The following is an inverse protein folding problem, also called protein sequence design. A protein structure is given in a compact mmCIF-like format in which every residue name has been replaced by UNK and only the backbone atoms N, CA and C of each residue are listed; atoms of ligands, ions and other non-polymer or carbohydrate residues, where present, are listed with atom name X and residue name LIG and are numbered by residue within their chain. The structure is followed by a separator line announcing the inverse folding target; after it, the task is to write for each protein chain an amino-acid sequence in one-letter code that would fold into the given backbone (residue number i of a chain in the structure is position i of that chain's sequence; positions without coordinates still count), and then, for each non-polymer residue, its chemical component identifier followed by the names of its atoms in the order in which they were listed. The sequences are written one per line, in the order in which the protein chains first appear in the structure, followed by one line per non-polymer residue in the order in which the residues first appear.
data_IF_138158177522
#
_entry.id   IF_138158177522
#
_cell.length_a   1.000
_cell.length_b   1.000
_cell.length_c   1.000
_cell.angle_alpha   90.00
_cell.angle_beta   90.00
_cell.angle_gamma   90.00
#
_symmetry.space_group_name_H-M   'P 1'
#
loop_
_entity.id
_entity.type
_entity.pdbx_description
1 polymer ?
#
# COMPACT_ATOMS: atom_id res chain seq x y z
N UNK A 1 36.24 7.90 -2.89
CA UNK A 1 37.24 7.19 -3.67
C UNK A 1 38.44 8.29 -4.63
N UNK A 2 37.89 8.58 -5.78
CA UNK A 2 38.56 9.54 -6.22
C UNK A 2 38.58 11.12 -5.99
N UNK A 3 37.51 11.52 -5.41
CA UNK A 3 37.60 12.96 -4.80
C UNK A 3 38.37 12.91 -3.56
N UNK A 4 38.20 11.91 -2.65
CA UNK A 4 39.29 11.87 -1.40
C UNK A 4 41.02 11.92 -1.69
N UNK A 5 40.91 11.01 -3.02
CA UNK A 5 42.60 11.19 -3.08
C UNK A 5 43.13 12.64 -3.93
N UNK A 6 42.35 12.95 -4.77
CA UNK A 6 42.40 14.35 -5.20
C UNK A 6 42.80 15.21 -3.74
N UNK A 7 41.73 15.60 -2.99
CA UNK A 7 41.91 16.29 -1.66
C UNK A 7 43.15 16.11 -0.93
N UNK A 8 43.78 14.71 -0.68
CA UNK A 8 44.61 14.53 0.06
C UNK A 8 45.74 14.40 -0.83
N UNK A 9 45.45 14.77 -1.83
CA UNK A 9 47.43 15.03 -2.40
C UNK A 9 47.40 16.63 -2.81
N UNK A 10 46.08 17.34 -2.85
CA UNK A 10 45.90 18.72 -2.68
C UNK A 10 46.19 19.10 -1.47
N UNK A 11 45.82 18.78 0.23
CA UNK A 11 46.75 18.87 1.31
C UNK A 11 47.69 18.84 1.33
N UNK A 12 48.58 18.20 0.28
CA UNK A 12 50.16 17.86 0.59
C UNK A 12 50.56 19.14 -0.40
N UNK A 13 50.36 19.28 -1.25
CA UNK A 13 50.80 20.26 -2.23
C UNK A 13 50.74 21.24 -1.44
N UNK A 14 49.35 21.59 -1.25
CA UNK A 14 49.44 23.08 -0.43
C UNK A 14 50.52 23.10 0.85
N UNK A 15 50.70 21.88 1.83
CA UNK A 15 51.53 21.82 2.61
C UNK A 15 52.59 22.19 2.34
N UNK A 16 53.61 21.39 1.12
CA UNK A 16 54.53 21.63 0.88
C UNK A 16 54.94 23.47 0.11
N UNK A 17 53.71 23.74 -0.33
CA UNK A 17 54.03 25.36 -0.66
C UNK A 17 53.53 26.23 0.48
N UNK A 18 53.55 26.12 1.39
CA UNK A 18 53.36 26.45 2.43
C UNK A 18 54.65 26.65 3.21
N UNK A 19 55.48 25.33 3.38
CA UNK A 19 56.51 25.15 3.64
C UNK A 19 57.37 25.93 2.46
N UNK A 20 57.71 26.19 1.41
CA UNK A 20 58.47 26.79 0.81
C UNK A 20 58.36 28.38 1.09
N UNK A 21 57.00 28.65 1.46
CA UNK A 21 56.60 30.20 1.40
C UNK A 21 57.72 30.44 3.08
N UNK A 22 57.19 29.38 3.89
CA UNK A 22 58.18 29.69 5.07
C UNK A 22 60.21 29.47 5.25
N UNK A 23 59.93 28.78 4.35
CA UNK A 23 61.50 28.51 4.37
C UNK A 23 62.03 30.15 3.55
N UNK A 24 61.44 30.53 2.51
CA UNK A 24 61.91 32.11 1.93
C UNK A 24 61.90 33.01 2.54
N UNK A 25 60.31 33.08 3.06
CA UNK A 25 60.27 33.86 4.45
C UNK A 25 61.60 34.15 5.27
N UNK A 26 62.09 32.94 6.22
CA UNK A 26 62.95 32.89 7.27
C UNK A 26 64.34 32.90 6.09
N UNK A 27 64.52 33.02 5.02
CA UNK A 27 65.78 33.28 4.40
C UNK A 27 65.88 34.92 4.01
N UNK A 28 64.84 35.36 3.81
CA UNK A 28 64.48 37.27 3.73
C UNK A 28 65.14 37.46 4.89
N UNK A 29 64.58 36.92 5.88
CA UNK A 29 64.75 37.37 7.45
C UNK A 29 65.95 37.51 8.15
N UNK A 30 67.36 36.97 7.28
CA UNK A 30 68.61 36.39 7.84
C UNK A 30 69.14 37.91 6.93
N UNK A 31 68.60 38.12 5.69
CA UNK A 31 69.34 38.94 4.75
C UNK A 31 69.59 40.26 5.62
N UNK A 32 70.80 41.31 5.27
CA UNK A 32 71.01 41.96 5.60
C UNK A 32 69.70 43.51 5.69
N UNK A 33 69.11 43.91 6.41
CA UNK A 33 67.86 45.11 6.23
C UNK A 33 67.91 46.25 4.80
N UNK A 34 69.36 46.30 4.53
CA UNK A 34 69.22 46.89 3.16
C UNK A 34 68.80 46.21 2.16
N UNK A 35 69.48 45.00 2.14
CA UNK A 35 69.66 43.59 0.74
C UNK A 35 68.33 43.60 0.73
N UNK A 36 67.71 43.02 1.86
CA UNK A 36 65.98 42.91 1.94
C UNK A 36 65.04 43.85 0.89
N UNK A 37 64.84 45.00 1.87
CA UNK A 37 64.20 46.15 0.83
C UNK A 37 64.56 46.47 -0.65
N UNK A 38 66.23 45.56 -0.95
CA UNK A 38 66.69 46.08 -2.34
C UNK A 38 66.44 44.92 -3.28
N UNK A 39 66.01 43.57 -2.75
CA UNK A 39 65.30 42.41 -3.48
C UNK A 39 63.90 42.51 -3.79
N UNK A 40 63.45 42.92 -3.01
CA UNK A 40 61.99 43.23 -2.99
C UNK A 40 61.37 43.68 -3.80
N UNK A 41 62.41 45.22 -4.19
CA UNK A 41 62.43 46.03 -5.24
C UNK A 41 62.34 45.57 -6.40
N UNK A 42 63.52 45.06 -6.30
CA UNK A 42 63.91 44.39 -7.84
C UNK A 42 63.06 42.81 -8.55
N UNK A 43 62.35 42.63 -7.64
CA UNK A 43 61.59 41.43 -7.97
C UNK A 43 60.26 41.69 -8.65
N UNK A 44 59.87 43.19 -8.60
CA UNK A 44 58.91 43.87 -9.04
C UNK A 44 59.14 44.02 -10.78
N UNK A 45 60.11 43.76 -11.15
CA UNK A 45 60.61 43.88 -12.81
C UNK A 45 61.72 42.88 -12.67
N UNK A 46 62.14 41.41 -12.55
CA UNK A 46 62.75 40.18 -12.87
C UNK A 46 63.64 40.78 -13.55
N UNK A 47 63.31 41.15 -15.03
CA UNK A 47 63.54 40.89 -16.66
C UNK A 47 64.48 42.25 -16.37
N UNK A 48 64.19 43.22 -16.47
CA UNK A 48 65.20 44.62 -16.19
C UNK A 48 66.33 44.60 -14.94
N UNK A 49 66.11 43.80 -13.53
CA UNK A 49 66.81 43.95 -12.56
C UNK A 49 67.75 42.62 -12.76
N UNK A 50 67.93 41.47 -13.85
CA UNK A 50 68.85 40.39 -13.88
C UNK A 50 69.59 40.53 -13.02
N UNK A 51 70.47 41.14 -13.69
CA UNK A 51 72.03 40.99 -12.99
C UNK A 51 72.04 41.18 -12.01
N UNK A 52 71.57 42.22 -11.43
CA UNK A 52 71.76 43.01 -9.88
C UNK A 52 71.00 41.76 -9.04
N UNK A 53 69.85 41.22 -9.65
CA UNK A 53 68.91 39.96 -9.11
C UNK A 53 70.40 38.74 -8.47
N UNK A 54 70.94 38.54 -9.82
CA UNK A 54 71.87 37.43 -9.93
C UNK A 54 73.15 37.44 -9.21
N UNK A 55 73.56 39.09 -8.76
CA UNK A 55 74.60 39.26 -8.00
C UNK A 55 74.12 38.97 -6.18
N UNK A 56 73.04 39.59 -6.00
CA UNK A 56 72.52 39.49 -4.80
C UNK A 56 72.40 38.04 -4.26
N UNK A 57 72.22 36.89 -5.27
CA UNK A 57 71.64 35.76 -5.39
C UNK A 57 73.09 34.61 -5.48
N UNK A 58 74.07 35.21 -5.75
CA UNK A 58 75.34 34.72 -5.63
C UNK A 58 76.29 35.11 -4.34
N UNK A 59 75.91 35.89 -3.87
CA UNK A 59 76.48 36.75 -2.75
C UNK A 59 75.69 35.89 -1.37
N UNK A 60 74.12 35.40 -1.65
CA UNK A 60 73.61 35.03 -0.49
C UNK A 60 72.81 34.09 -0.84
N UNK A 61 73.47 32.99 -1.99
CA UNK A 61 72.07 31.69 -2.06
C UNK A 61 72.37 30.85 -1.15
N UNK A 62 73.67 30.42 -0.75
CA UNK A 62 73.48 29.53 0.77
C UNK A 62 72.09 29.95 1.23
N UNK A 63 71.48 30.70 1.47
CA UNK A 63 70.32 31.09 2.05
C UNK A 63 68.93 30.79 1.36
N UNK A 64 69.42 30.88 0.11
CA UNK A 64 68.06 30.46 -0.56
C UNK A 64 68.39 28.90 -1.05
N UNK A 65 69.55 28.30 -0.97
CA UNK A 65 69.64 26.90 -1.31
C UNK A 65 67.96 25.64 -1.04
N UNK A 66 67.88 25.70 -2.01
CA UNK A 66 66.41 24.55 -1.56
C UNK A 66 66.95 23.33 -0.69
N UNK A 67 66.15 23.04 0.44
CA UNK A 67 66.01 21.88 1.02
C UNK A 67 67.44 20.80 0.39
N UNK A 68 67.32 19.81 0.77
CA UNK A 68 67.72 18.62 -0.08
C UNK A 68 66.66 17.58 -0.38
N UNK A 69 67.01 17.11 -1.54
CA UNK A 69 65.85 16.27 -2.03
C UNK A 69 65.18 14.82 -0.63
N UNK A 70 65.94 14.76 0.18
CA UNK A 70 65.71 14.11 1.44
C UNK A 70 65.07 14.42 2.45
N UNK A 71 65.06 15.95 2.62
CA UNK A 71 64.11 16.88 3.36
C UNK A 71 62.63 16.87 2.94
N UNK A 72 63.02 16.95 1.61
CA UNK A 72 61.08 17.12 0.98
C UNK A 72 60.17 15.95 0.85
N UNK A 73 61.41 14.92 0.58
CA UNK A 73 60.63 13.22 0.89
C UNK A 73 60.52 13.14 1.97
N UNK A 74 60.81 13.44 3.31
CA UNK A 74 60.63 13.28 4.98
C UNK A 74 59.23 14.23 4.77
N UNK A 75 59.23 15.12 4.57
CA UNK A 75 58.46 16.17 4.71
C UNK A 75 57.12 16.18 4.18
N UNK A 76 57.15 15.33 2.92
CA UNK A 76 56.19 15.18 1.87
C UNK A 76 55.65 13.59 2.49
N UNK A 77 56.55 12.90 3.13
CA UNK A 77 56.15 11.28 3.79
C UNK A 77 54.87 11.58 5.42
N UNK A 78 55.50 12.64 5.91
CA UNK A 78 55.16 13.05 7.22
C UNK A 78 54.10 14.06 6.99
N UNK A 79 53.40 14.78 5.93
CA UNK A 79 52.34 14.89 5.13
C UNK A 79 51.48 14.25 5.31
N UNK A 80 51.70 13.18 4.56
CA UNK A 80 51.02 12.16 3.81
C UNK A 80 50.56 11.05 4.56
N UNK A 81 51.37 11.26 5.85
CA UNK A 81 50.77 9.98 7.06
C UNK A 81 49.76 10.39 7.73
N UNK A 82 50.32 11.94 8.08
CA UNK A 82 49.08 12.94 8.47
C UNK A 82 48.06 12.77 8.13
N UNK A 83 47.55 12.59 6.84
CA UNK A 83 46.42 12.72 6.43
C UNK A 83 45.17 11.41 6.47
N UNK A 84 46.56 10.36 6.80
CA UNK A 84 45.58 8.66 6.72
C UNK A 84 44.50 8.79 7.58
N UNK A 85 44.51 9.42 8.85
CA UNK A 85 43.59 9.00 9.82
C UNK A 85 42.75 9.68 9.44
N UNK A 86 42.36 10.90 8.89
CA UNK A 86 41.51 11.64 8.47
C UNK A 86 40.54 11.26 7.51
N UNK A 87 41.34 10.17 6.15
CA UNK A 87 40.58 9.64 5.43
C UNK A 87 39.82 8.65 5.60
N UNK A 88 40.77 7.75 6.85
CA UNK A 88 40.03 6.63 7.38
C UNK A 88 38.47 7.21 8.20
N UNK A 89 38.60 8.43 8.93
CA UNK A 89 37.78 8.65 9.67
C UNK A 89 36.89 8.82 8.91
N UNK A 90 36.89 9.56 7.37
CA UNK A 90 35.97 10.22 7.10
C UNK A 90 35.25 8.78 5.84
N UNK A 91 35.77 7.96 5.84
CA UNK A 91 35.61 6.84 5.22
C UNK A 91 34.64 6.11 5.86
N UNK A 92 34.50 5.79 7.58
CA UNK A 92 34.27 5.11 8.47
C UNK A 92 32.88 6.02 8.71
N UNK A 93 32.46 7.54 8.77
CA UNK A 93 31.26 8.18 8.85
C UNK A 93 30.64 7.87 7.49
N UNK A 94 31.29 7.99 6.47
CA UNK A 94 30.37 7.64 5.19
C UNK A 94 29.64 6.31 5.19
N UNK A 95 30.73 5.25 5.44
CA UNK A 95 29.94 4.30 5.41
C UNK A 95 28.81 3.71 6.79
N UNK A 96 29.27 4.50 7.25
CA UNK A 96 27.89 4.62 8.57
C UNK A 96 27.06 5.10 8.14
N UNK A 97 26.70 6.46 7.64
CA UNK A 97 25.70 7.04 7.00
C UNK A 97 25.32 7.60 6.02
N UNK A 98 25.90 6.54 4.78
CA UNK A 98 25.17 6.09 3.87
C UNK A 98 25.43 4.58 2.81
N UNK A 99 26.27 3.60 3.51
CA UNK A 99 26.22 2.25 2.85
C UNK A 99 25.78 1.77 3.80
N UNK A 100 25.70 2.17 5.01
CA UNK A 100 25.02 1.02 5.92
C UNK A 100 23.27 0.87 5.74
N UNK A 101 22.65 1.87 6.21
CA UNK A 101 21.55 2.62 5.62
C UNK A 101 20.85 1.88 4.27
N UNK A 102 21.16 2.12 2.97
CA UNK A 102 21.04 1.49 2.02
C UNK A 102 21.33 -0.22 1.71
N UNK A 103 22.20 -0.51 2.97
CA UNK A 103 22.25 -2.30 2.47
C UNK A 103 21.21 -2.85 2.80
N UNK A 104 20.73 -2.39 4.81
CA UNK A 104 19.81 -2.51 5.14
C UNK A 104 18.19 -2.46 4.22
N UNK A 105 17.99 -1.29 3.73
CA UNK A 105 16.88 -1.61 2.24
C UNK A 105 17.36 -2.37 1.89
N UNK A 106 18.22 -2.81 1.24
CA UNK A 106 18.53 -3.94 -0.13
C UNK A 106 18.45 -5.36 0.43
N UNK A 107 18.73 -5.53 1.59
CA UNK A 107 18.67 -6.77 2.74
C UNK A 107 17.04 -7.11 2.73
N UNK A 108 16.25 -6.49 3.50
CA UNK A 108 15.04 -5.76 3.57
C UNK A 108 14.33 -6.36 2.72
N UNK A 109 14.51 -5.62 1.14
CA UNK A 109 14.16 -5.59 -0.28
C UNK A 109 14.05 -7.41 -0.55
N UNK A 110 15.46 -7.79 -0.95
CA UNK A 110 15.85 -9.28 -0.89
C UNK A 110 14.90 -10.20 0.03
N UNK A 111 14.81 -9.98 1.48
CA UNK A 111 13.70 -10.66 2.43
C UNK A 111 12.32 -10.52 2.01
N UNK A 112 12.11 -9.95 1.57
CA UNK A 112 10.58 -9.59 0.63
C UNK A 112 10.37 -10.38 -0.36
N UNK A 113 11.47 -9.57 -1.63
CA UNK A 113 11.23 -10.64 -2.86
C UNK A 113 11.40 -12.18 -2.63
N UNK A 114 11.62 -12.84 -1.81
CA UNK A 114 11.80 -14.26 -1.69
C UNK A 114 10.38 -14.58 -0.48
N UNK A 115 9.21 -13.80 -0.04
CA UNK A 115 8.15 -13.82 0.42
C UNK A 115 8.05 -13.97 1.89
N UNK A 116 8.90 -12.98 2.30
CA UNK A 116 9.19 -12.71 4.09
C UNK A 116 9.02 -11.22 4.00
N UNK A 117 7.38 -11.07 3.89
CA UNK A 117 6.39 -9.87 4.31
C UNK A 117 6.96 -8.93 5.31
N UNK A 118 7.34 -9.66 6.36
CA UNK A 118 6.91 -8.84 7.51
C UNK A 118 8.61 -8.14 7.58
N UNK A 119 9.74 -8.48 6.78
CA UNK A 119 11.05 -7.54 6.79
C UNK A 119 10.75 -5.86 6.91
N UNK A 120 11.51 -5.63 7.58
CA UNK A 120 11.47 -4.09 7.74
C UNK A 120 13.36 -3.38 7.73
N UNK A 121 13.06 -2.33 7.13
CA UNK A 121 14.22 -2.13 7.30
C UNK A 121 14.52 -1.07 8.41
N UNK A 122 15.70 -0.73 9.02
CA UNK A 122 15.84 0.13 10.24
C UNK A 122 15.68 1.77 9.25
N UNK A 123 14.51 2.67 10.31
CA UNK A 123 15.48 3.38 10.38
C UNK A 123 16.46 4.66 11.63
N UNK A 124 17.65 4.48 10.49
CA UNK A 124 18.66 5.05 11.25
C UNK A 124 18.70 6.71 11.43
N UNK A 125 18.18 7.59 12.76
CA UNK A 125 18.63 8.63 12.78
C UNK A 125 19.71 9.66 12.55
N UNK A 126 20.86 8.86 12.17
CA UNK A 126 22.05 9.26 11.78
C UNK A 126 22.34 9.47 10.19
N UNK A 127 21.03 8.84 10.03
CA UNK A 127 21.10 8.30 7.78
C UNK A 127 20.82 9.78 7.47
N UNK A 128 21.20 10.60 6.55
CA UNK A 128 20.24 11.64 5.37
C UNK A 128 18.97 11.50 5.83
N UNK A 129 18.11 12.70 5.49
CA UNK A 129 16.64 12.63 5.53
C UNK A 129 15.71 11.71 3.89
N UNK A 130 16.82 11.31 3.33
CA UNK A 130 16.48 11.42 1.82
C UNK A 130 16.91 9.36 2.41
N UNK A 131 17.37 8.63 2.81
CA UNK A 131 17.16 8.09 3.42
C UNK A 131 16.62 7.34 4.25
N UNK A 132 16.39 8.21 5.18
CA UNK A 132 15.00 7.50 6.57
C UNK A 132 13.91 7.55 5.44
N UNK A 133 13.36 8.25 4.61
CA UNK A 133 12.26 8.20 3.99
C UNK A 133 12.50 6.83 2.88
N UNK A 134 13.64 6.92 2.50
CA UNK A 134 13.27 5.65 2.02
C UNK A 134 13.40 4.67 2.72
N UNK A 135 13.68 4.04 3.76
CA UNK A 135 13.18 3.11 4.64
C UNK A 135 11.70 3.29 5.23
N UNK A 136 11.32 3.91 5.11
CA UNK A 136 9.92 4.34 5.75
C UNK A 136 9.02 4.52 4.64
N UNK A 137 9.29 4.51 3.01
CA UNK A 137 8.41 4.12 2.34
C UNK A 137 8.61 2.75 1.72
N UNK A 138 9.53 2.38 1.52
CA UNK A 138 10.00 0.66 1.76
C UNK A 138 9.01 -0.21 2.87
N UNK A 139 9.24 0.73 4.12
CA UNK A 139 8.70 -0.35 5.07
C UNK A 139 6.65 0.17 4.84
N UNK A 140 6.22 1.19 4.75
CA UNK A 140 5.22 1.31 4.04
C UNK A 140 4.37 0.44 3.06
N UNK A 141 5.46 0.15 1.46
CA UNK A 141 5.17 -0.97 1.43
C UNK A 141 5.31 -1.91 1.27
N UNK A 142 6.20 -2.40 2.29
CA UNK A 142 6.22 -4.04 2.40
C UNK A 142 5.48 -4.21 3.80
N UNK A 143 4.96 -3.34 4.87
CA UNK A 143 3.31 -3.58 5.53
C UNK A 143 2.08 -3.88 4.73
N UNK A 144 2.30 -3.12 3.48
CA UNK A 144 0.83 -3.10 2.47
C UNK A 144 0.66 -4.11 1.92
N UNK A 145 2.20 -4.99 1.58
CA UNK A 145 2.26 -5.94 0.98
C UNK A 145 2.00 -7.62 1.83
N UNK A 146 2.66 -7.17 2.72
CA UNK A 146 2.23 -8.28 4.18
C UNK A 146 0.67 -8.32 4.02
N UNK A 147 0.02 -7.39 4.51
CA UNK A 147 -1.27 -7.27 4.87
C UNK A 147 -2.42 -7.96 3.82
N UNK A 148 -1.70 -7.86 2.43
CA UNK A 148 -2.46 -8.21 1.08
C UNK A 148 -2.14 -9.80 1.08
N UNK A 149 -1.12 -10.59 1.55
CA UNK A 149 -0.69 -11.58 1.56
C UNK A 149 -1.33 -12.15 2.57
N UNK A 150 -1.70 -11.34 4.02
CA UNK A 150 -2.40 -11.70 5.22
C UNK A 150 -4.07 -12.23 4.51
N UNK A 151 -4.56 -11.03 3.90
CA UNK A 151 -5.72 -11.56 3.37
C UNK A 151 -6.33 -12.14 2.14
N UNK A 152 -5.08 -12.97 1.04
CA UNK A 152 -4.88 -13.56 0.40
C UNK A 152 -5.24 -15.37 1.06
N UNK A 153 -4.51 -15.53 2.18
CA UNK A 153 -4.30 -16.37 3.06
C UNK A 153 -5.59 -17.12 3.67
N UNK A 154 -5.77 -15.61 4.59
CA UNK A 154 -7.31 -15.61 4.91
C UNK A 154 -8.50 -15.99 4.03
N UNK A 155 -8.44 -15.93 3.24
CA UNK A 155 -9.62 -15.44 2.16
C UNK A 155 -9.61 -17.30 1.39
N UNK A 156 -8.54 -17.26 1.02
CA UNK A 156 -7.91 -18.86 0.81
C UNK A 156 -8.49 -20.17 1.83
N UNK A 157 -8.20 -19.91 2.90
CA UNK A 157 -8.77 -20.66 3.85
C UNK A 157 -10.53 -20.44 4.56
N UNK A 158 -10.80 -19.74 4.00
CA UNK A 158 -12.28 -19.51 4.55
C UNK A 158 -12.97 -19.93 3.25
N UNK A 159 -12.56 -19.81 2.19
CA UNK A 159 -13.37 -20.38 0.67
C UNK A 159 -13.38 -21.99 1.09
N UNK A 160 -12.17 -22.55 1.42
CA UNK A 160 -11.98 -23.86 1.21
C UNK A 160 -12.89 -24.13 2.09
N UNK A 161 -13.06 -23.83 3.21
CA UNK A 161 -14.36 -24.50 4.46
C UNK A 161 -15.61 -24.09 3.45
N UNK A 162 -15.82 -22.78 3.57
CA UNK A 162 -17.25 -22.63 3.05
C UNK A 162 -17.67 -23.59 1.41
N UNK A 163 -16.63 -23.98 1.10
CA UNK A 163 -17.08 -24.87 0.12
C UNK A 163 -16.95 -26.12 0.61
N UNK A 164 -16.22 -26.57 1.27
CA UNK A 164 -16.08 -28.15 1.91
C UNK A 164 -17.53 -28.65 2.66
N UNK A 165 -18.20 -27.31 3.40
CA UNK A 165 -19.20 -28.10 4.43
C UNK A 165 -20.46 -28.37 3.31
N UNK A 166 -20.72 -27.64 2.08
CA UNK A 166 -21.99 -27.95 1.42
C UNK A 166 -21.59 -29.60 0.51
N UNK A 167 -20.34 -29.02 -0.16
CA UNK A 167 -19.90 -30.88 -0.60
C UNK A 167 -20.22 -32.18 0.45
N UNK A 168 -19.28 -31.71 1.57
CA UNK A 168 -19.42 -32.62 2.51
C UNK A 168 -20.87 -33.16 2.95
N UNK A 169 -22.00 -32.07 3.18
CA UNK A 169 -23.14 -32.79 3.51
C UNK A 169 -24.18 -33.04 2.32
N UNK A 170 -23.61 -32.56 0.56
CA UNK A 170 -24.17 -33.18 -0.48
C UNK A 170 -23.40 -34.80 -0.39
N UNK A 171 -22.46 -34.79 -0.19
CA UNK A 171 -21.82 -36.41 -0.32
C UNK A 171 -22.20 -37.27 0.56
N UNK A 172 -22.63 -36.95 1.59
CA UNK A 172 -23.05 -37.65 2.70
C UNK A 172 -24.38 -38.20 2.98
N UNK A 173 -24.89 -36.81 2.05
CA UNK A 173 -26.51 -37.46 1.60
C UNK A 173 -26.77 -38.63 0.63
N UNK A 174 -25.81 -38.10 -0.99
CA UNK A 174 -25.69 -39.19 -1.20
C UNK A 174 -25.78 -40.62 -1.02
N UNK A 175 -24.28 -40.52 -0.38
CA UNK A 175 -24.09 -41.87 0.40
C UNK A 175 -24.72 -42.27 1.17
N UNK A 176 -25.86 -41.82 2.04
CA UNK A 176 -26.73 -42.42 3.03
C UNK A 176 -27.81 -43.27 1.94
N UNK A 177 -27.99 -42.53 1.11
CA UNK A 177 -29.04 -42.86 0.16
C UNK A 177 -28.78 -44.44 -0.24
N UNK A 178 -26.95 -44.46 -1.14
CA UNK A 178 -26.52 -45.38 -1.49
C UNK A 178 -26.83 -46.52 -0.53
N UNK A 179 -26.10 -46.05 0.70
CA UNK A 179 -26.23 -47.08 1.94
C UNK A 179 -27.54 -47.53 2.60
N UNK A 180 -28.74 -47.20 1.93
CA UNK A 180 -29.98 -47.15 2.22
C UNK A 180 -29.98 -47.05 3.28
N UNK A 181 -29.31 -46.15 4.31
CA UNK A 181 -29.82 -44.89 5.68
C UNK A 181 -30.53 -44.34 5.79
N UNK A 182 -31.00 -43.03 4.15
CA UNK A 182 -31.87 -42.64 3.89
C UNK A 182 -32.81 -43.16 2.86
N UNK A 183 -33.99 -43.29 2.78
CA UNK A 183 -34.89 -43.64 2.01
C UNK A 183 -34.54 -42.35 0.02
N UNK A 184 -34.95 -43.34 -0.67
CA UNK A 184 -34.89 -42.63 -1.99
C UNK A 184 -36.16 -41.79 -2.27
N UNK A 185 -36.17 -40.93 -1.73
CA UNK A 185 -37.38 -39.56 -1.97
C UNK A 185 -36.89 -38.53 -2.95
N UNK A 186 -38.22 -38.04 -3.37
CA UNK A 186 -37.71 -36.81 -4.08
C UNK A 186 -36.86 -35.60 -2.93
N UNK A 187 -37.32 -35.74 -1.59
CA UNK A 187 -36.91 -34.32 -0.73
C UNK A 187 -35.38 -34.48 -0.43
N UNK A 188 -35.02 -35.98 -0.73
CA UNK A 188 -33.35 -35.90 -0.47
C UNK A 188 -32.59 -35.65 -1.33
N UNK A 189 -33.00 -35.49 -3.02
CA UNK A 189 -32.81 -35.38 -3.89
C UNK A 189 -32.67 -34.06 -4.02
N UNK A 190 -33.95 -33.19 -3.68
CA UNK A 190 -33.65 -31.59 -3.59
C UNK A 190 -32.87 -31.30 -2.19
N UNK A 191 -32.79 -31.74 -1.27
CA UNK A 191 -31.81 -31.48 -0.46
C UNK A 191 -30.55 -31.44 -1.09
N UNK A 192 -29.89 -32.55 -1.90
CA UNK A 192 -28.79 -32.38 -2.44
C UNK A 192 -28.15 -31.15 -2.96
N UNK A 193 -29.47 -31.08 -3.90
CA UNK A 193 -29.29 -29.75 -5.19
C UNK A 193 -29.30 -28.60 -4.46
N UNK A 194 -30.28 -28.28 -3.42
CA UNK A 194 -30.06 -27.22 -2.58
C UNK A 194 -28.43 -27.02 -2.15
N UNK A 195 -27.55 -27.81 -1.64
CA UNK A 195 -26.39 -27.69 -1.33
C UNK A 195 -25.29 -27.59 -2.75
N UNK A 196 -25.67 -27.98 -4.02
CA UNK A 196 -25.09 -27.57 -4.68
C UNK A 196 -25.35 -26.13 -5.57
N UNK A 197 -26.54 -26.17 -5.47
CA UNK A 197 -26.46 -23.98 -5.76
C UNK A 197 -25.92 -24.11 -4.95
N UNK A 198 -25.87 -23.84 -3.72
CA UNK A 198 -25.30 -22.96 -2.75
C UNK A 198 -23.85 -22.86 -3.30
N UNK A 199 -22.75 -23.98 -3.55
CA UNK A 199 -21.63 -24.35 -3.93
C UNK A 199 -21.44 -23.57 -5.62
N UNK A 200 -22.75 -23.24 -6.28
CA UNK A 200 -22.72 -22.48 -7.39
C UNK A 200 -22.97 -20.95 -7.41
N UNK A 201 -23.59 -20.70 -6.32
CA UNK A 201 -23.60 -19.03 -5.76
C UNK A 201 -22.06 -18.67 -4.95
N UNK A 202 -21.09 -19.49 -4.23
CA UNK A 202 -19.96 -19.27 -3.62
C UNK A 202 -19.23 -18.42 -4.90
N UNK A 203 -18.93 -20.23 -6.17
CA UNK A 203 -17.97 -19.53 -6.77
C UNK A 203 -18.58 -18.63 -8.04
N UNK A 204 -19.60 -18.12 -8.04
CA UNK A 204 -20.29 -17.12 -8.91
C UNK A 204 -19.95 -15.75 -7.56
N UNK A 205 -19.78 -15.69 -6.80
CA UNK A 205 -19.47 -14.25 -6.04
C UNK A 205 -17.84 -14.51 -5.61
N UNK A 206 -17.14 -15.72 -5.49
CA UNK A 206 -16.15 -15.43 -6.08
C UNK A 206 -15.59 -14.71 -6.95
N UNK A 207 -16.08 -15.12 -8.53
CA UNK A 207 -16.24 -15.20 -9.36
C UNK A 207 -15.84 -13.27 -9.31
N UNK A 208 -16.94 -12.88 -8.97
CA UNK A 208 -17.82 -11.37 -8.90
C UNK A 208 -16.18 -10.66 -8.42
N UNK A 209 -16.12 -10.61 -7.32
CA UNK A 209 -14.65 -10.58 -6.63
C UNK A 209 -13.44 -10.48 -7.06
N UNK A 210 -13.33 -11.72 -7.95
CA UNK A 210 -12.00 -11.53 -8.51
C UNK A 210 -11.51 -10.92 -9.92
N UNK A 211 -12.86 -10.33 -10.89
CA UNK A 211 -13.09 -9.16 -11.67
C UNK A 211 -12.69 -8.61 -11.06
N UNK A 212 -13.23 -7.83 -10.36
CA UNK A 212 -14.08 -6.61 -9.32
C UNK A 212 -12.29 -6.23 -9.26
N UNK A 213 -11.76 -7.07 -8.55
CA UNK A 213 -10.56 -6.52 -8.08
C UNK A 213 -9.16 -6.24 -8.95
N UNK A 214 -9.28 -7.06 -10.32
CA UNK A 214 -8.76 -6.86 -11.26
C UNK A 214 -9.05 -5.60 -12.54
N UNK A 215 -10.19 -4.65 -11.40
CA UNK A 215 -11.15 -4.09 -12.42
C UNK A 215 -11.71 -3.88 -13.73
N UNK A 216 -11.06 -5.87 -13.94
CA UNK A 216 -11.89 -6.20 -15.47
C UNK A 216 -13.50 -7.05 -15.30
N UNK A 217 -14.42 -6.01 -14.23
CA UNK A 217 -15.37 -6.40 -14.20
C UNK A 217 -16.18 -5.73 -14.97
N UNK A 218 -16.22 -5.73 -16.80
CA UNK A 218 -17.22 -5.38 -17.45
C UNK A 218 -19.00 -5.40 -17.20
N UNK A 219 -19.02 -3.85 -17.43
CA UNK A 219 -20.80 -3.78 -16.91
C UNK A 219 -21.52 -3.54 -18.53
N UNK A 220 -22.63 -4.67 -18.61
CA UNK A 220 -23.40 -4.09 -19.55
C UNK A 220 -24.44 -3.13 -19.40
N UNK A 221 -24.59 -2.01 -19.21
CA UNK A 221 -25.01 -0.84 -19.02
C UNK A 221 -26.81 -0.80 -19.72
N UNK A 222 -27.61 -0.95 -19.32
CA UNK A 222 -28.64 -1.17 -19.72
C UNK A 222 -29.97 -0.23 -18.59
N UNK A 223 -30.85 0.43 -19.45
CA UNK A 223 -32.32 1.33 -18.48
C UNK A 223 -32.88 0.31 -18.73
N UNK A 224 -34.14 -0.28 -17.18
CA UNK A 224 -34.74 -0.83 -17.02
C UNK A 224 -36.03 0.28 -16.35
N UNK A 225 -36.84 -1.01 -15.87
CA UNK A 225 -38.39 -0.58 -15.13
C UNK A 225 -37.83 -0.75 -13.92
N UNK A 226 -37.46 0.05 -12.64
CA UNK A 226 -37.23 -0.55 -11.15
C UNK A 226 -38.29 -1.32 -10.61
N UNK A 227 -39.45 -0.99 -10.67
CA UNK A 227 -39.93 -1.71 -10.23
C UNK A 227 -40.28 -2.67 -10.16
N UNK A 228 -40.26 -3.44 -11.56
CA UNK A 228 -40.49 -4.91 -11.78
C UNK A 228 -39.29 -5.60 -11.94
N UNK A 229 -37.93 -4.83 -12.06
CA UNK A 229 -36.92 -5.74 -11.39
C UNK A 229 -36.94 -5.74 -10.06
N UNK A 230 -37.58 -5.48 -9.35
CA UNK A 230 -37.30 -5.60 -7.72
C UNK A 230 -38.53 -6.32 -7.71
N UNK A 231 -39.41 -6.51 -8.19
CA UNK A 231 -40.49 -7.86 -8.22
C UNK A 231 -40.06 -8.85 -9.06
N UNK A 232 -39.39 -9.16 -9.63
CA UNK A 232 -38.58 -10.12 -10.10
C UNK A 232 -37.87 -10.77 -9.28
N UNK A 233 -36.92 -10.08 -8.32
CA UNK A 233 -35.56 -10.69 -7.36
C UNK A 233 -36.59 -10.65 -6.14
N UNK A 234 -37.65 -9.95 -6.17
CA UNK A 234 -38.72 -10.68 -4.55
C UNK A 234 -39.66 -12.71 -5.24
N UNK A 235 -40.11 -12.01 -6.23
CA UNK A 235 -40.47 -13.84 -6.76
C UNK A 235 -39.33 -14.51 -6.93
N UNK A 236 -38.12 -14.42 -7.28
CA UNK A 236 -36.82 -15.57 -7.35
C UNK A 236 -36.73 -15.59 -5.18
N UNK A 237 -36.58 -15.08 -4.75
CA UNK A 237 -37.43 -15.34 -3.05
C UNK A 237 -38.02 -15.95 -2.37
N UNK A 238 -39.07 -15.76 -3.02
CA UNK A 238 -40.19 -16.35 -2.63
C UNK A 238 -40.53 -17.16 -1.65
N UNK A 239 -39.43 -18.62 -2.37
CA UNK A 239 -39.12 -19.53 -1.33
C UNK A 239 -38.86 -20.05 0.02
N UNK A 240 -37.60 -18.56 -0.20
CA UNK A 240 -37.08 -18.35 1.07
C UNK A 240 -37.81 -17.83 2.13
N UNK A 241 -38.26 -16.54 1.80
CA UNK A 241 -39.23 -15.91 2.33
C UNK A 241 -40.26 -16.60 2.84
N UNK A 242 -40.92 -17.58 2.40
CA UNK A 242 -41.64 -18.37 2.32
C UNK A 242 -41.58 -19.62 3.92
N UNK A 243 -40.20 -19.87 3.73
CA UNK A 243 -39.79 -20.82 4.47
C UNK A 243 -39.64 -19.82 5.78
N UNK A 244 -39.48 -18.80 5.77
CA UNK A 244 -39.20 -17.91 7.63
C UNK A 244 -40.38 -17.23 7.64
N UNK A 245 -41.58 -17.43 6.94
CA UNK A 245 -42.67 -16.34 6.85
C UNK A 245 -42.65 -14.71 7.19
N UNK A 246 -41.25 -14.35 6.21
CA UNK A 246 -40.85 -13.30 5.90
C UNK A 246 -41.16 -12.55 4.48
N UNK A 247 -42.28 -11.82 5.16
CA UNK A 247 -43.29 -10.46 4.04
C UNK A 247 -42.00 -10.00 3.37
N UNK A 248 -41.80 -9.72 2.26
CA UNK A 248 -41.44 -8.55 1.33
C UNK A 248 -42.41 -7.65 0.62
N UNK A 249 -41.71 -6.57 0.51
CA UNK A 249 -42.54 -5.46 0.55
C UNK A 249 -41.69 -4.15 -0.72
N UNK A 250 -42.38 -4.31 -2.04
CA UNK A 250 -41.92 -3.38 -2.80
C UNK A 250 -42.32 -2.02 -3.13
N UNK A 251 -41.36 -0.54 -2.33
CA UNK A 251 -41.93 0.64 -2.41
C UNK A 251 -41.71 1.19 -3.69
N UNK A 252 -40.88 0.56 -4.66
CA UNK A 252 -40.85 1.38 -5.24
C UNK A 252 -41.76 1.95 -6.78
N UNK A 253 -41.74 3.46 -7.11
CA UNK A 253 -42.88 3.41 -7.89
C UNK A 253 -42.77 3.43 -9.15
N UNK A 254 -44.32 3.30 -9.60
CA UNK A 254 -44.66 2.80 -10.91
C UNK A 254 -43.46 4.04 -12.18
N UNK A 255 -42.91 3.54 -12.71
CA UNK A 255 -42.62 4.61 -14.00
C UNK A 255 -40.67 4.86 -13.36
N UNK A 256 -40.50 4.81 -12.57
CA UNK A 256 -39.15 4.95 -11.53
C UNK A 256 -37.93 3.35 -12.75
N UNK A 257 -36.76 4.32 -13.65
CA UNK A 257 -36.20 3.68 -14.15
C UNK A 257 -34.51 3.76 -13.24
N UNK A 258 -34.20 2.55 -13.84
CA UNK A 258 -32.09 2.70 -13.30
C UNK A 258 -31.78 2.30 -14.52
N UNK A 259 -30.61 3.04 -14.75
CA UNK A 259 -29.29 2.57 -15.76
C UNK A 259 -28.32 1.93 -14.65
N UNK A 260 -28.16 0.57 -15.10
CA UNK A 260 -27.38 -0.60 -14.43
C UNK A 260 -27.47 -1.10 -15.16
N UNK A 261 -26.15 -2.44 -15.04
CA UNK A 261 -26.43 -3.66 -15.32
C UNK A 261 -27.11 -4.34 -14.57
N UNK A 262 -28.24 -4.98 -15.27
CA UNK A 262 -29.29 -5.31 -14.97
C UNK A 262 -28.96 -7.11 -14.13
N UNK A 263 -27.85 -7.57 -14.55
CA UNK A 263 -27.50 -8.79 -14.15
C UNK A 263 -26.82 -8.67 -12.68
N UNK A 264 -25.67 -7.76 -13.03
CA UNK A 264 -25.02 -7.47 -11.49
C UNK A 264 -25.75 -6.50 -10.78
N UNK A 265 -26.29 -5.55 -10.83
CA UNK A 265 -27.78 -4.95 -9.89
C UNK A 265 -28.33 -5.89 -9.07
N UNK A 266 -29.42 -7.49 -9.69
CA UNK A 266 -29.76 -8.29 -9.54
C UNK A 266 -29.09 -9.23 -8.49
N UNK A 267 -27.89 -9.59 -8.92
CA UNK A 267 -27.13 -10.37 -7.96
C UNK A 267 -26.62 -9.86 -6.45
N UNK A 268 -26.59 -8.23 -6.50
CA UNK A 268 -26.31 -7.16 -5.49
C UNK A 268 -27.62 -7.46 -4.65
N UNK A 269 -28.58 -7.23 -5.36
CA UNK A 269 -30.01 -6.96 -4.65
C UNK A 269 -30.60 -8.62 -4.23
N UNK A 270 -30.15 -9.13 -5.11
CA UNK A 270 -30.27 -10.99 -4.28
C UNK A 270 -29.85 -11.19 -3.00
N UNK A 271 -28.42 -10.59 -3.08
CA UNK A 271 -27.79 -11.01 -2.32
C UNK A 271 -28.15 -10.19 -0.65
N UNK A 272 -28.89 -8.89 -1.07
CA UNK A 272 -29.45 -8.04 -0.16
C UNK A 272 -30.48 -8.60 0.62
N UNK A 273 -31.54 -8.76 -0.18
CA UNK A 273 -32.81 -10.02 0.29
C UNK A 273 -32.46 -11.61 1.12
N UNK A 274 -31.57 -11.86 0.49
CA UNK A 274 -30.72 -13.42 1.16
C UNK A 274 -30.62 -12.80 2.21
N UNK A 275 -29.78 -11.54 3.04
CA UNK A 275 -28.67 -10.97 4.41
C UNK A 275 -30.44 -10.88 5.17
N UNK A 276 -30.95 -10.10 3.96
CA UNK A 276 -32.00 -9.76 5.07
C UNK A 276 -33.17 -10.45 5.51
N UNK A 277 -33.91 -11.42 4.93
CA UNK A 277 -34.62 -12.64 5.15
C UNK A 277 -34.07 -13.45 6.27
N UNK A 278 -32.61 -13.91 6.27
CA UNK A 278 -31.79 -14.34 7.19
C UNK A 278 -31.93 -13.87 8.55
N UNK A 279 -31.84 -12.11 8.30
CA UNK A 279 -31.33 -11.74 9.76
C UNK A 279 -32.80 -10.91 10.03
N UNK A 280 -34.19 -11.06 9.42
CA UNK A 280 -34.84 -10.19 9.51
C UNK A 280 -36.08 -10.93 11.11
N UNK A 281 -35.30 -12.28 10.86
CA UNK A 281 -36.52 -12.85 12.08
C UNK A 281 -37.72 -13.65 11.87
N UNK A 282 -38.73 -14.39 12.41
CA UNK A 282 -39.69 -14.99 11.68
C UNK A 282 -41.17 -14.24 12.10
N UNK A 283 -41.63 -14.35 11.26
CA UNK A 283 -42.56 -13.47 10.77
C UNK A 283 -41.98 -11.78 10.66
N UNK A 284 -40.59 -11.70 9.98
CA UNK A 284 -40.30 -10.14 10.02
C UNK A 284 -40.93 -9.55 8.48
N UNK A 285 -40.42 -8.25 8.17
CA UNK A 285 -40.74 -7.55 7.03
C UNK A 285 -39.31 -6.83 6.68
N UNK A 286 -39.34 -7.33 4.96
CA UNK A 286 -38.25 -6.67 4.28
C UNK A 286 -38.72 -6.12 3.09
N UNK A 287 -38.28 -4.47 3.43
CA UNK A 287 -38.63 -3.19 2.71
C UNK A 287 -37.91 -3.28 1.43
N UNK A 288 -38.22 -2.47 0.44
CA UNK A 288 -37.69 -2.51 -0.68
C UNK A 288 -37.51 -1.10 -1.07
N UNK A 289 -36.76 0.17 -1.15
CA UNK A 289 -37.54 1.04 -2.01
C UNK A 289 -36.42 1.73 -2.81
N UNK A 290 -36.64 2.64 -4.09
CA UNK A 290 -35.71 3.12 -4.61
C UNK A 290 -35.77 4.76 -4.39
N UNK A 291 -34.56 5.65 -4.02
CA UNK A 291 -34.26 7.22 -4.19
C UNK A 291 -33.86 7.81 -5.65
N UNK A 292 -34.66 8.77 -6.15
CA UNK A 292 -33.41 9.48 -6.96
C UNK A 292 -33.01 10.74 -6.34
N UNK A 293 -31.49 10.90 -6.45
CA UNK A 293 -30.96 12.06 -5.71
C UNK A 293 -30.15 12.45 -6.97
N UNK A 294 -29.78 13.63 -6.58
CA UNK A 294 -29.14 14.53 -7.37
C UNK A 294 -27.64 14.15 -8.16
N UNK A 295 -27.33 13.37 -7.95
CA UNK A 295 -26.00 12.92 -8.08
C UNK A 295 -26.00 11.45 -8.64
N UNK A 296 -27.22 11.31 -8.17
CA UNK A 296 -27.52 9.24 -8.85
C UNK A 296 -28.76 8.54 -8.14
N UNK A 297 -29.10 7.03 -8.30
CA UNK A 297 -30.25 7.13 -7.69
C UNK A 297 -29.40 5.37 -6.27
N UNK A 298 -29.93 5.66 -5.36
CA UNK A 298 -30.31 4.77 -3.99
C UNK A 298 -31.24 4.10 -3.85
N UNK A 299 -30.92 2.81 -3.67
CA UNK A 299 -31.59 1.19 -4.18
C UNK A 299 -31.27 1.41 -2.42
N UNK A 300 -32.88 1.03 -1.65
CA UNK A 300 -32.64 0.64 0.02
C UNK A 300 -33.04 -1.02 0.34
N UNK A 301 -32.28 -1.50 0.89
CA UNK A 301 -33.17 -2.98 1.78
C UNK A 301 -33.02 -2.93 3.06
N UNK A 302 -34.10 -2.85 3.68
CA UNK A 302 -34.42 -2.62 5.04
C UNK A 302 -34.94 -3.90 5.43
N UNK A 303 -34.40 -4.40 6.58
CA UNK A 303 -35.29 -5.55 7.59
C UNK A 303 -35.76 -4.82 8.70
N UNK A 304 -36.49 -5.71 9.71
CA UNK A 304 -36.80 -5.59 11.15
C UNK A 304 -36.40 -6.70 12.27
N UNK A 305 -35.12 -7.00 11.82
CA UNK A 305 -34.34 -8.32 12.46
C UNK A 305 -33.74 -7.87 13.87
N UNK A 306 -32.90 -8.67 14.10
CA UNK A 306 -32.36 -8.54 15.68
C UNK A 306 -31.25 -6.97 15.53
N UNK A 307 -31.14 -6.83 14.19
CA UNK A 307 -30.56 -5.57 13.75
C UNK A 307 -28.41 -5.69 13.96
N UNK A 308 -28.25 -5.12 13.67
CA UNK A 308 -27.09 -4.46 14.07
C UNK A 308 -26.56 -3.67 15.53
N UNK A 309 -26.05 -4.23 16.41
CA UNK A 309 -25.59 -3.63 17.77
C UNK A 309 -25.29 -2.10 17.22
N UNK A 310 -26.20 -1.53 18.25
CA UNK A 310 -25.62 -0.18 18.25
C UNK A 310 -24.27 0.22 18.60
N UNK A 311 -23.39 -1.12 19.14
CA UNK A 311 -22.36 -0.44 19.46
C UNK A 311 -21.43 -1.24 18.36
N UNK A 312 -21.83 -1.39 17.17
CA UNK A 312 -21.19 -1.80 16.14
C UNK A 312 -20.73 -0.48 15.44
N UNK A 313 -19.15 0.70 15.67
CA UNK A 313 -19.84 1.73 15.36
C UNK A 313 -18.86 1.65 13.97
N UNK A 314 -18.63 1.15 13.65
CA UNK A 314 -17.57 0.93 12.45
C UNK A 314 -18.77 -0.41 11.29
N UNK A 315 -19.76 0.17 10.66
CA UNK A 315 -20.21 -0.72 9.73
C UNK A 315 -19.68 -0.69 8.43
N UNK A 316 -18.43 -0.54 7.86
CA UNK A 316 -17.86 -0.39 7.25
C UNK A 316 -16.85 -1.89 7.09
N UNK A 317 -16.55 -2.68 7.88
CA UNK A 317 -16.46 -4.29 8.12
C UNK A 317 -17.49 -5.16 7.91
N UNK A 318 -18.53 -4.53 7.75
CA UNK A 318 -19.88 -5.97 7.10
C UNK A 318 -19.65 -5.77 6.02
N UNK A 319 -18.75 -5.26 5.22
CA UNK A 319 -18.63 -5.17 3.35
C UNK A 319 -17.00 -6.12 3.27
N UNK A 320 -16.17 -6.52 4.74
CA UNK A 320 -15.24 -7.09 4.24
C UNK A 320 -15.60 -8.56 4.12
N UNK A 321 -14.62 -9.41 3.37
CA UNK A 321 -15.00 -10.83 3.19
C UNK A 321 -14.54 -11.68 4.20
N UNK A 322 -15.80 -12.42 3.81
CA UNK A 322 -15.77 -13.65 5.04
C UNK A 322 -16.10 -13.07 6.52
N UNK A 323 -16.45 -11.74 6.75
CA UNK A 323 -16.94 -10.41 7.77
C UNK A 323 -18.40 -11.41 8.09
N UNK A 324 -18.54 -11.99 9.76
CA UNK A 324 -19.85 -12.30 10.51
C UNK A 324 -19.22 -11.42 11.52
N UNK A 325 -20.80 -11.31 11.87
CA UNK A 325 -20.80 -10.64 13.78
C UNK A 325 -20.65 -11.86 14.60
N UNK A 326 -20.25 -11.76 15.92
CA UNK A 326 -20.06 -12.78 16.66
C UNK A 326 -21.59 -13.46 17.32
N UNK A 327 -22.37 -12.71 17.26
CA UNK A 327 -24.02 -13.08 17.45
C UNK A 327 -24.50 -14.23 16.28
N UNK A 328 -23.74 -13.85 15.43
CA UNK A 328 -24.09 -14.82 13.75
C UNK A 328 -23.30 -16.47 14.02
N UNK A 329 -22.34 -16.04 14.29
CA UNK A 329 -21.27 -17.24 14.64
C UNK A 329 -21.97 -18.50 15.69
N UNK A 330 -22.43 -18.08 16.58
CA UNK A 330 -23.07 -18.79 17.44
C UNK A 330 -24.81 -19.72 17.05
N UNK A 331 -25.28 -18.67 16.07
CA UNK A 331 -26.08 -19.02 15.34
C UNK A 331 -25.74 -19.96 14.40
N UNK A 332 -26.63 -21.36 14.30
CA UNK A 332 -26.36 -21.87 12.61
C UNK A 332 -27.09 -21.37 11.92
N UNK A 333 -26.79 -19.94 11.62
CA UNK A 333 -27.64 -19.65 10.39
C UNK A 333 -26.28 -19.21 9.72
N UNK A 334 -26.20 -20.59 8.51
CA UNK A 334 -25.02 -20.67 7.69
C UNK A 334 -25.09 -19.07 6.53
N UNK A 335 -23.98 -18.40 6.76
CA UNK A 335 -23.80 -17.90 5.45
C UNK A 335 -22.25 -17.52 5.00
N UNK A 336 -21.76 -17.50 4.09
CA UNK A 336 -20.81 -17.40 3.47
C UNK A 336 -19.80 -15.76 4.06
N UNK A 337 -20.86 -15.04 4.22
CA UNK A 337 -20.09 -13.74 4.25
C UNK A 337 -19.68 -13.27 3.42
N UNK A 338 -19.78 -13.83 1.93
CA UNK A 338 -19.52 -12.86 1.12
C UNK A 338 -20.25 -11.60 0.61
N UNK A 339 -21.77 -12.23 0.34
CA UNK A 339 -23.16 -10.96 0.15
C UNK A 339 -22.95 -9.87 0.02
N UNK A 340 -22.42 -9.29 1.16
CA UNK A 340 -22.27 -7.99 1.07
C UNK A 340 -20.86 -7.41 0.61
N UNK A 341 -19.85 -7.88 0.42
CA UNK A 341 -18.64 -7.80 0.14
C UNK A 341 -18.99 -7.62 -1.92
N UNK A 342 -19.97 -8.88 -2.45
CA UNK A 342 -20.23 -8.53 -3.87
C UNK A 342 -20.58 -7.50 -4.06
N UNK A 343 -22.02 -6.99 -2.97
CA UNK A 343 -22.30 -5.33 -3.47
C UNK A 343 -21.88 -4.72 -3.42
N UNK A 344 -21.13 -4.46 -2.22
CA UNK A 344 -19.94 -3.25 -3.17
C UNK A 344 -18.78 -3.69 -3.59
N UNK A 345 -18.49 -4.61 -4.52
CA UNK A 345 -17.51 -4.56 -5.94
C UNK A 345 -18.49 -4.72 -6.47
N UNK A 346 -19.63 -4.67 -7.00
CA UNK A 346 -20.81 -4.22 -8.22
C UNK A 346 -21.20 -3.00 -7.89
N UNK A 347 -21.25 -2.22 -6.75
CA UNK A 347 -21.51 -0.87 -6.26
C UNK A 347 -20.46 -0.45 -6.89
N UNK A 348 -18.87 -0.65 -6.68
CA UNK A 348 -18.04 0.28 -7.31
C UNK A 348 -17.59 0.04 -8.78
N UNK A 349 -17.80 -1.01 -8.74
CA UNK A 349 -17.63 -1.03 -10.92
C UNK A 349 -18.90 -0.24 -11.24
N UNK A 350 -20.02 -0.04 -11.05
CA UNK A 350 -20.42 0.72 -11.42
C UNK A 350 -20.63 2.35 -11.13
N UNK A 351 -18.80 2.96 -10.48
CA UNK A 351 -18.88 3.86 -10.20
C UNK A 351 -19.58 4.19 -8.64
N UNK A 352 -20.25 3.47 -7.86
CA UNK A 352 -20.82 3.66 -6.93
C UNK A 352 -20.38 3.16 -5.47
N UNK A 353 -20.63 3.02 -5.04
CA UNK A 353 -20.77 3.04 -2.95
C UNK A 353 -22.03 1.90 -2.45
N UNK A 354 -21.25 1.28 -1.80
CA UNK A 354 -22.62 0.71 -0.91
C UNK A 354 -22.60 0.73 0.74
N UNK A 355 -23.64 1.49 1.39
CA UNK A 355 -23.35 1.34 3.02
C UNK A 355 -24.46 0.86 3.83
N UNK A 356 -24.48 0.82 4.96
CA UNK A 356 -24.82 0.15 5.43
C UNK A 356 -24.85 0.72 7.04
N UNK A 357 -26.29 0.50 8.26
CA UNK A 357 -26.64 1.81 9.28
C UNK A 357 -28.12 0.72 9.90
N UNK A 358 -27.68 0.72 11.06
CA UNK A 358 -28.40 0.50 11.86
C UNK A 358 -30.28 1.31 11.76
N UNK A 359 -31.32 0.50 11.68
CA UNK A 359 -32.33 0.86 11.76
C UNK A 359 -32.85 1.87 12.67
N UNK A 360 -33.80 2.96 12.82
CA UNK A 360 -34.76 3.34 14.03
C UNK A 360 -35.80 2.29 14.11
N UNK A 361 -35.79 1.79 15.49
CA UNK A 361 -37.21 1.01 15.60
C UNK A 361 -36.32 -0.75 15.90
N UNK A 362 -35.16 -1.31 15.32
CA UNK A 362 -34.63 -2.33 15.27
C UNK A 362 -34.42 -2.54 13.83
N UNK A 363 -33.50 -3.43 13.31
CA UNK A 363 -33.16 -3.83 11.96
C UNK A 363 -32.02 -3.19 11.22
N UNK A 364 -31.45 -3.43 10.16
CA UNK A 364 -30.17 -2.84 9.18
C UNK A 364 -30.43 -2.43 7.85
N UNK A 365 -30.78 -1.54 7.68
CA UNK A 365 -30.47 -0.72 6.60
C UNK A 365 -29.39 -0.72 5.45
N UNK A 366 -29.73 -1.42 4.22
CA UNK A 366 -28.22 -1.44 3.47
C UNK A 366 -28.57 -0.40 2.05
N UNK A 367 -27.95 0.46 2.11
CA UNK A 367 -28.05 1.42 0.59
C UNK A 367 -27.29 0.95 -0.52
N UNK A 368 -27.78 0.73 -1.96
CA UNK A 368 -26.68 0.96 -3.12
C UNK A 368 -27.19 2.25 -3.48
N UNK A 369 -25.71 2.87 -3.68
CA UNK A 369 -25.71 4.38 -4.14
C UNK A 369 -25.09 4.24 -5.91
N UNK A 370 -26.15 4.31 -6.55
CA UNK A 370 -25.59 4.22 -7.94
C UNK A 370 -25.43 5.57 -8.65
N UNK A 371 -24.30 6.35 -9.63
CA UNK A 371 -24.35 7.53 -10.08
C UNK A 371 -24.95 7.37 -11.19
N UNK A 372 -25.59 8.20 -11.66
CA UNK A 372 -25.84 8.87 -13.33
C UNK A 372 -24.88 9.02 -14.05
N UNK A 373 -24.79 7.68 -15.16
CA UNK A 373 -23.76 7.53 -15.71
C UNK A 373 -23.59 8.71 -16.69
N UNK A 374 -22.40 9.47 -16.33
CA UNK A 374 -21.69 10.74 -17.06
C UNK A 374 -21.13 11.69 -16.05
N UNK A 375 -21.24 11.13 -15.07
CA UNK A 375 -20.04 12.28 -14.07
C UNK A 375 -18.81 10.81 -13.83
N UNK A 376 -18.28 11.27 -14.79
CA UNK A 376 -16.54 10.97 -14.42
C UNK A 376 -16.33 11.12 -13.17
N UNK A 377 -16.33 10.94 -11.89
CA UNK A 377 -15.52 11.24 -10.40
C UNK A 377 -14.12 11.40 -11.08
N UNK A 378 -14.03 12.47 -11.65
CA UNK A 378 -12.42 13.24 -11.47
C UNK A 378 -12.05 13.41 -10.22
N UNK A 379 -10.96 11.63 -9.85
CA UNK A 379 -11.46 11.70 -8.22
C UNK A 379 -9.40 11.57 -7.78
N UNK A 380 -9.32 12.99 -8.64
CA UNK A 380 -8.43 13.85 -7.80
C UNK A 380 -8.19 15.18 -7.70
N UNK A 381 -8.36 15.10 -6.53
CA UNK A 381 -7.84 15.79 -5.27
C UNK A 381 -8.66 16.07 -4.04
N UNK A 382 -8.02 15.20 -2.95
CA UNK A 382 -8.74 15.48 -1.65
C UNK A 382 -7.66 15.53 -1.04
N UNK A 383 -6.14 16.50 -0.89
CA UNK A 383 -5.42 16.89 -0.12
C UNK A 383 -6.60 17.50 1.09
N UNK A 384 -6.09 17.02 2.44
CA UNK A 384 -5.96 18.02 3.61
C UNK A 384 -6.08 16.55 4.70
#
# INVERSE_FOLDING_TARGET
MVVLAIAATAAVQAGMWGRYNYLEAKAESKLPPGVAAEMRRLEIEPEKNAKRLQEIYAMYGELFAPPSDTEDLIVQALLSLAIVPFVVAFGLILARRIVRPVSHVVAAAESVATGRFSARAPVLEAAPAELQRLAMHFNKMAQRLEAYDRELHDSSAAIAHELRTPLTAAMGRLQGILDRVFPYEEGQIATVLDQLEQIQRIIGDLQVLSLAQGGRLHLEISEFAARQFVDERIHWASPALQARGVRAVNHVDVGQTVRADRTRLGQALSALIDNAVRYAGDGGIVEIDLVERDLGVELIVRDRGTGVSSDDKDFSRFFERFWRSEQSRSRHAGGTGLGLSVVQAICRAHGGHASASARAGGGAEVRICLPYTGAATDSGTLVA
#
